data_IF_906716339612
#
_entry.id   IF_906716339612
#
_cell.length_a   1.000
_cell.length_b   1.000
_cell.length_c   1.000
_cell.angle_alpha   90.00
_cell.angle_beta   90.00
_cell.angle_gamma   90.00
#
_symmetry.space_group_name_H-M   'P 1'
#
loop_
_entity.id
_entity.type
_entity.pdbx_description
1 polymer ?
#
# COMPACT_ATOMS: atom_id res chain seq x y z
N UNK A 1 -28.62 8.34 0.54
CA UNK A 1 -27.40 8.93 0.05
C UNK A 1 -26.58 7.99 -0.78
N UNK A 2 -26.35 7.70 -1.84
CA UNK A 2 -25.34 7.05 -2.76
C UNK A 2 -24.15 7.61 -2.75
N UNK A 3 -23.26 6.35 -2.11
CA UNK A 3 -21.90 6.23 -2.45
C UNK A 3 -21.02 6.90 -1.31
N UNK A 4 -19.94 6.44 -0.64
CA UNK A 4 -18.92 6.45 -0.45
C UNK A 4 -18.16 5.03 -0.18
N UNK A 5 -17.87 3.91 -0.86
CA UNK A 5 -17.60 2.87 -0.70
C UNK A 5 -16.07 3.38 -0.14
N UNK A 6 -15.65 3.23 1.13
CA UNK A 6 -13.97 4.01 1.22
C UNK A 6 -13.12 3.02 0.78
N UNK A 7 -11.92 3.78 0.79
CA UNK A 7 -10.61 2.78 0.18
C UNK A 7 -9.84 2.45 1.46
N UNK A 8 -9.34 0.85 1.65
CA UNK A 8 -8.77 0.67 2.30
C UNK A 8 -7.16 -0.29 2.26
N UNK A 9 -6.18 -0.08 2.68
CA UNK A 9 -4.98 -0.37 2.72
C UNK A 9 -4.24 -1.29 3.06
N UNK A 10 -3.28 -2.09 1.99
CA UNK A 10 -2.59 -2.90 3.14
C UNK A 10 -1.21 -3.92 2.38
N UNK A 11 -0.56 -4.16 2.58
CA UNK A 11 1.18 -4.00 2.59
C UNK A 11 0.92 -5.76 1.59
N UNK A 12 1.76 -5.52 0.48
CA UNK A 12 1.98 -6.84 -0.36
C UNK A 12 3.57 -7.04 -0.87
N UNK A 13 3.81 -8.09 -1.22
CA UNK A 13 5.28 -8.42 -2.00
C UNK A 13 4.71 -8.61 -3.19
N UNK A 14 5.05 -6.67 -4.07
CA UNK A 14 4.67 -6.98 -5.72
C UNK A 14 5.50 -7.77 -6.37
N UNK A 15 4.71 -8.19 -7.11
CA UNK A 15 5.32 -9.54 -8.32
C UNK A 15 5.50 -11.02 -7.85
N UNK A 16 5.13 -11.08 -6.17
CA UNK A 16 5.42 -12.19 -6.00
C UNK A 16 6.94 -12.12 -5.09
N UNK A 17 7.78 -10.74 -5.26
CA UNK A 17 9.20 -10.75 -5.05
C UNK A 17 9.15 -10.79 -3.48
N UNK A 18 9.47 -11.82 -2.33
CA UNK A 18 9.16 -11.48 -1.14
C UNK A 18 10.56 -10.29 -0.26
N UNK A 19 11.32 -10.08 -1.23
CA UNK A 19 12.86 -8.97 -1.19
C UNK A 19 11.90 -7.67 -1.26
N UNK A 20 10.45 -7.31 -1.41
CA UNK A 20 10.23 -6.03 -1.58
C UNK A 20 9.26 -5.87 -0.60
N UNK A 21 8.24 -4.99 -0.27
CA UNK A 21 7.21 -4.58 0.03
C UNK A 21 6.59 -3.17 -0.18
N UNK A 22 5.47 -3.17 -0.93
CA UNK A 22 4.73 -2.03 -1.11
C UNK A 22 3.27 -1.99 -0.46
N UNK A 23 2.95 -0.35 -0.67
CA UNK A 23 1.14 -0.33 0.29
C UNK A 23 0.17 -0.44 -1.53
N UNK A 24 -0.72 -1.31 -0.74
CA UNK A 24 -2.00 -0.70 -2.32
C UNK A 24 -3.31 -0.31 -1.80
N UNK A 25 -3.65 0.54 -1.71
CA UNK A 25 -4.93 0.71 -2.06
C UNK A 25 -6.00 0.12 -2.74
N UNK A 26 -7.34 -0.36 -2.18
CA UNK A 26 -8.50 -1.03 -2.75
C UNK A 26 -10.05 -0.39 -2.24
N UNK A 27 -10.86 -0.37 -3.32
CA UNK A 27 -12.07 0.04 -2.44
C UNK A 27 -12.83 -1.12 -1.84
N UNK A 28 -13.08 -0.47 -0.75
CA UNK A 28 -14.13 -1.44 -0.06
C UNK A 28 -15.04 -2.91 -0.71
N UNK A 29 -15.86 -2.14 -1.75
CA UNK A 29 -16.50 -2.70 -2.54
C UNK A 29 -16.02 -3.92 -2.90
N UNK A 30 -14.54 -3.62 -3.76
CA UNK A 30 -14.07 -4.49 -4.26
C UNK A 30 -12.70 -5.44 -3.30
N UNK A 31 -12.91 -5.91 -2.12
CA UNK A 31 -12.05 -6.49 -0.93
C UNK A 31 -12.00 -8.10 -1.08
N UNK A 32 -12.46 -8.30 -2.00
CA UNK A 32 -12.75 -9.69 -2.54
C UNK A 32 -11.80 -9.96 -3.49
N UNK A 33 -11.01 -8.67 -4.04
CA UNK A 33 -9.58 -8.67 -5.07
C UNK A 33 -8.45 -9.15 -4.33
N UNK A 34 -8.74 -8.57 -3.05
CA UNK A 34 -7.28 -8.90 -1.43
C UNK A 34 -6.84 -9.89 -2.03
N UNK A 35 -7.53 -10.84 -2.02
CA UNK A 35 -6.92 -12.23 -2.50
C UNK A 35 -6.33 -12.49 -3.72
N UNK A 36 -6.11 -11.67 -4.53
CA UNK A 36 -5.47 -11.86 -5.73
C UNK A 36 -3.87 -11.30 -5.96
N UNK A 37 -3.25 -10.72 -4.32
CA UNK A 37 -2.68 -9.95 -4.11
C UNK A 37 -1.49 -10.81 -2.83
N UNK A 38 -0.14 -11.15 -3.23
CA UNK A 38 0.54 -12.09 -2.00
C UNK A 38 0.88 -10.90 -0.84
N UNK A 39 -0.32 -10.93 0.21
CA UNK A 39 -0.30 -9.92 1.13
C UNK A 39 0.83 -10.18 1.91
N UNK A 40 1.43 -9.47 2.58
CA UNK A 40 2.57 -9.54 3.67
C UNK A 40 2.50 -10.22 5.34
N UNK A 41 0.41 -9.56 5.25
CA UNK A 41 -0.24 -9.91 6.87
C UNK A 41 -1.71 -9.81 6.34
N UNK A 42 -2.64 -10.24 7.29
CA UNK A 42 -3.93 -9.52 7.43
C UNK A 42 -4.00 -8.62 7.93
N UNK A 43 -3.51 -7.66 8.03
CA UNK A 43 -3.62 -6.24 8.75
C UNK A 43 -4.47 -5.14 7.50
N UNK A 44 -5.55 -4.66 7.34
CA UNK A 44 -5.59 -3.39 6.74
C UNK A 44 -5.59 -2.35 7.68
N UNK A 45 -5.84 -1.24 6.86
CA UNK A 45 -5.26 -0.16 7.04
C UNK A 45 -6.26 0.75 6.91
N UNK A 46 -7.03 2.07 7.28
CA UNK A 46 -8.04 2.66 6.72
C UNK A 46 -7.34 4.39 6.23
N UNK A 47 -6.51 4.32 6.50
CA UNK A 47 -5.53 6.12 6.60
C UNK A 47 -4.41 5.06 6.22
N UNK A 48 -4.00 5.75 4.73
CA UNK A 48 -2.86 6.00 4.11
C UNK A 48 -1.42 5.76 4.56
N UNK A 49 -1.55 7.58 5.52
CA UNK A 49 0.16 7.37 5.64
C UNK A 49 0.34 6.54 6.92
N UNK A 50 -0.50 5.74 7.69
CA UNK A 50 -0.19 4.29 8.36
C UNK A 50 0.14 3.29 7.97
N UNK A 51 -0.41 3.28 6.60
CA UNK A 51 0.08 2.02 5.66
C UNK A 51 1.39 2.26 5.52
N UNK A 52 1.82 3.19 5.19
CA UNK A 52 2.50 3.61 4.84
C UNK A 52 3.98 3.73 5.60
N UNK A 53 3.92 3.70 6.56
CA UNK A 53 4.53 3.75 7.47
C UNK A 53 5.12 2.68 8.50
N UNK A 54 3.86 1.98 8.11
CA UNK A 54 3.95 0.64 8.68
C UNK A 54 4.40 -0.32 7.78
N UNK A 55 4.50 -0.07 6.29
CA UNK A 55 5.07 -1.13 5.29
C UNK A 55 6.94 0.02 5.50
N UNK A 56 6.99 0.96 5.17
CA UNK A 56 8.56 1.70 5.48
C UNK A 56 9.10 0.56 7.04
N UNK A 57 8.61 0.52 7.85
CA UNK A 57 8.81 0.00 9.42
C UNK A 57 9.54 -1.73 9.07
N UNK A 58 8.27 -2.39 8.05
CA UNK A 58 8.15 -3.32 7.77
C UNK A 58 9.78 -3.55 7.14
N UNK A 59 10.03 -2.64 6.05
CA UNK A 59 11.29 -2.79 5.19
C UNK A 59 12.35 -2.60 5.93
N UNK A 60 12.39 -1.51 6.73
CA UNK A 60 13.48 -1.16 7.75
C UNK A 60 13.82 -3.12 8.62
N UNK A 61 12.86 -3.49 9.60
CA UNK A 61 12.89 -4.44 10.61
C UNK A 61 13.45 -5.77 10.02
N UNK A 62 13.09 -6.07 8.25
CA UNK A 62 13.34 -7.01 7.74
C UNK A 62 14.03 -6.84 6.30
N UNK A 63 14.89 -5.75 6.39
CA UNK A 63 16.01 -5.24 5.47
C UNK A 63 15.41 -6.01 3.96
N UNK A 64 13.76 -5.43 3.16
CA UNK A 64 13.56 -5.18 2.45
C UNK A 64 13.67 -4.09 1.56
N UNK A 65 13.07 -4.15 0.48
CA UNK A 65 12.86 -3.33 -0.62
C UNK A 65 11.78 -1.82 -0.08
N UNK A 66 11.20 -0.88 0.07
CA UNK A 66 10.43 -0.28 -0.25
C UNK A 66 9.99 0.22 -1.39
N UNK A 67 8.58 -0.01 -1.85
CA UNK A 67 8.49 0.82 -3.22
C UNK A 67 7.54 1.55 -2.98
N UNK A 68 7.55 2.80 -2.95
CA UNK A 68 6.94 3.75 -3.08
C UNK A 68 4.76 3.28 -3.31
N UNK A 69 4.56 3.95 -2.37
CA UNK A 69 3.04 4.00 -2.80
C UNK A 69 2.50 4.83 -3.87
N UNK A 70 1.64 3.84 -4.46
CA UNK A 70 1.44 4.81 -5.87
C UNK A 70 -0.73 4.29 -6.04
N UNK A 71 -1.55 5.42 -5.94
CA UNK A 71 -2.47 4.92 -5.51
C UNK A 71 -3.03 4.61 -7.43
N UNK A 72 -4.07 3.30 -7.12
CA UNK A 72 -4.66 2.62 -8.25
C UNK A 72 -6.06 3.36 -8.57
N UNK A 73 -6.62 4.24 -7.79
CA UNK A 73 -7.88 5.45 -8.19
C UNK A 73 -7.42 6.73 -8.12
N UNK A 74 -6.23 6.91 -7.25
CA UNK A 74 -6.33 9.03 -7.34
C UNK A 74 -4.99 8.65 -7.01
N UNK A 75 -4.50 9.51 -8.06
CA UNK A 75 -2.53 9.59 -8.31
C UNK A 75 -2.29 11.07 -7.74
N UNK A 76 -2.95 11.86 -7.42
CA UNK A 76 -3.12 13.03 -5.98
C UNK A 76 -2.71 12.29 -4.58
N UNK A 77 -2.51 11.18 -4.20
CA UNK A 77 -2.70 10.47 -3.21
C UNK A 77 -0.99 9.03 -3.57
N UNK A 78 -0.40 9.35 -4.60
CA UNK A 78 0.24 8.88 -4.47
C UNK A 78 2.05 9.45 -4.17
N UNK A 79 2.92 8.85 -3.52
CA UNK A 79 3.89 9.20 -3.19
C UNK A 79 4.76 10.14 -3.89
N UNK A 80 4.90 11.09 -3.57
CA UNK A 80 5.96 12.20 -4.22
C UNK A 80 7.40 11.89 -3.76
N UNK A 81 7.81 11.26 -5.45
CA UNK A 81 9.38 11.53 -4.67
C UNK A 81 9.71 12.83 -4.72
N UNK A 82 10.04 13.86 -3.73
CA UNK A 82 10.83 14.77 -3.41
C UNK A 82 12.47 14.51 -3.19
N UNK A 83 12.48 14.22 -5.08
CA UNK A 83 14.03 15.04 -5.81
C UNK A 83 14.41 16.41 -4.91
N UNK A 84 14.67 16.08 -3.73
CA UNK A 84 16.08 16.65 -2.72
C UNK A 84 17.06 16.66 -3.78
N UNK A 85 17.28 17.33 -4.63
CA UNK A 85 18.48 17.44 -5.41
C UNK A 85 19.44 18.48 -4.76
N UNK A 86 20.67 17.90 -3.75
CA UNK A 86 20.99 18.63 -2.74
C UNK A 86 22.07 19.25 -4.11
#
# INVERSE_FOLDING_TARGET
MTGTGGTFYFVIHPRGDRSEVQVIDLASCARTERIEWLAVNDQDFYERDLAIAHARGLAQKFGLRYVPFESRYDTELNESHSLTLD
#
